data_IF_384636076356
#
_entry.id   IF_384636076356
#
_cell.length_a   1.000
_cell.length_b   1.000
_cell.length_c   1.000
_cell.angle_alpha   90.00
_cell.angle_beta   90.00
_cell.angle_gamma   90.00
#
_symmetry.space_group_name_H-M   'P 1'
#
loop_
_entity.id
_entity.type
_entity.pdbx_description
1 polymer ?
#
# COMPACT_ATOMS: atom_id res chain seq x y z
N UNK A 1 43.40 -167.25 20.67
CA UNK A 1 44.47 -165.99 22.12
C UNK A 1 45.10 -165.16 21.09
N UNK A 2 45.56 -165.05 20.19
CA UNK A 2 46.21 -163.83 19.46
C UNK A 2 45.18 -162.65 18.90
N UNK A 3 43.74 -162.98 18.47
CA UNK A 3 43.38 -162.19 18.66
C UNK A 3 42.44 -160.94 19.97
N UNK A 4 42.39 -162.05 20.30
CA UNK A 4 41.49 -161.15 21.49
C UNK A 4 42.26 -160.74 22.04
N UNK A 5 43.95 -160.78 22.87
CA UNK A 5 44.42 -159.63 23.79
C UNK A 5 44.67 -158.53 22.93
N UNK A 6 44.72 -158.39 21.48
CA UNK A 6 45.09 -157.44 20.27
C UNK A 6 43.86 -156.46 20.22
N UNK A 7 42.59 -157.36 20.21
CA UNK A 7 41.14 -156.44 20.12
C UNK A 7 40.87 -155.97 21.79
N UNK A 8 41.12 -155.97 23.07
CA UNK A 8 41.41 -155.88 24.04
C UNK A 8 42.39 -153.95 23.93
N UNK A 9 43.74 -154.53 23.92
CA UNK A 9 44.51 -153.32 23.57
C UNK A 9 44.17 -152.64 22.52
N UNK A 10 43.25 -152.80 21.29
CA UNK A 10 42.77 -151.55 20.77
C UNK A 10 41.54 -151.01 21.28
N UNK A 11 40.99 -151.67 22.00
CA UNK A 11 39.64 -151.09 22.48
C UNK A 11 40.31 -149.90 23.80
N UNK A 12 41.29 -150.47 24.80
CA UNK A 12 41.81 -149.62 25.58
C UNK A 12 42.89 -148.25 24.90
N UNK A 13 43.11 -148.31 23.70
CA UNK A 13 43.92 -147.16 23.11
C UNK A 13 42.53 -146.31 22.03
N UNK A 14 41.67 -146.87 21.88
CA UNK A 14 40.78 -146.21 20.73
C UNK A 14 40.78 -144.58 21.55
N UNK A 15 40.20 -144.42 22.48
CA UNK A 15 39.97 -143.29 23.20
C UNK A 15 40.85 -142.46 22.80
N UNK A 16 42.23 -142.37 22.87
CA UNK A 16 43.69 -142.11 22.79
C UNK A 16 43.58 -141.59 21.29
N UNK A 17 43.30 -142.31 20.34
CA UNK A 17 43.23 -142.16 18.63
C UNK A 17 41.73 -141.06 18.40
N UNK A 18 41.03 -141.70 19.23
CA UNK A 18 39.66 -140.53 18.72
C UNK A 18 39.97 -139.41 19.17
N UNK A 19 40.60 -138.81 20.30
CA UNK A 19 41.48 -138.13 20.90
C UNK A 19 42.38 -137.06 19.96
N UNK A 20 43.26 -137.70 19.52
CA UNK A 20 44.11 -137.02 18.74
C UNK A 20 43.57 -136.90 17.49
N UNK A 21 42.70 -137.52 16.71
CA UNK A 21 42.24 -137.15 15.78
C UNK A 21 41.54 -136.14 15.75
N UNK A 22 40.49 -135.80 16.83
CA UNK A 22 40.26 -134.65 17.42
C UNK A 22 41.24 -133.32 17.49
N UNK A 23 42.46 -133.97 18.32
CA UNK A 23 43.04 -132.41 18.45
C UNK A 23 43.70 -131.98 16.67
N UNK A 24 43.74 -133.57 15.88
CA UNK A 24 44.54 -132.51 14.36
C UNK A 24 43.54 -132.13 13.88
N UNK A 25 42.05 -132.61 13.79
CA UNK A 25 41.09 -131.77 13.38
C UNK A 25 40.91 -130.25 13.61
N UNK A 26 41.18 -129.86 15.00
CA UNK A 26 40.59 -128.75 15.65
C UNK A 26 42.18 -128.17 15.10
N UNK A 27 43.33 -128.73 15.30
CA UNK A 27 44.36 -128.22 14.95
C UNK A 27 44.49 -127.14 13.40
N UNK A 28 44.20 -128.48 12.92
CA UNK A 28 43.57 -127.75 10.77
C UNK A 28 42.81 -126.77 11.43
N UNK A 29 41.91 -126.98 11.36
CA UNK A 29 40.56 -125.99 11.25
C UNK A 29 41.03 -124.95 12.11
N UNK A 30 41.61 -124.58 13.29
CA UNK A 30 42.47 -123.48 13.59
C UNK A 30 43.41 -122.69 13.09
N UNK A 31 44.52 -123.40 12.01
CA UNK A 31 45.06 -122.95 11.05
C UNK A 31 44.61 -122.25 9.60
N UNK A 32 43.27 -122.99 9.63
CA UNK A 32 42.32 -122.87 8.33
C UNK A 32 41.75 -121.37 8.76
N UNK A 33 41.35 -121.25 10.17
CA UNK A 33 40.65 -120.03 10.36
C UNK A 33 41.75 -118.46 10.77
N UNK A 34 42.87 -119.06 10.92
CA UNK A 34 44.33 -118.33 10.99
C UNK A 34 44.17 -117.68 9.25
N UNK A 35 43.99 -118.37 8.65
CA UNK A 35 44.34 -118.26 6.92
C UNK A 35 43.47 -117.45 6.63
N UNK A 36 42.08 -117.81 6.83
CA UNK A 36 40.78 -117.00 6.81
C UNK A 36 40.91 -115.44 7.09
N UNK A 37 41.14 -115.49 8.33
CA UNK A 37 41.42 -114.33 9.05
C UNK A 37 42.09 -113.00 8.32
N UNK A 38 43.85 -113.87 8.28
CA UNK A 38 44.26 -112.72 7.74
C UNK A 38 44.03 -112.41 6.14
N UNK A 39 43.45 -113.27 5.84
CA UNK A 39 42.71 -113.14 4.19
C UNK A 39 41.76 -111.67 3.99
N UNK A 40 41.05 -111.33 5.13
CA UNK A 40 39.67 -110.52 5.57
C UNK A 40 40.38 -109.17 5.03
N UNK A 41 41.46 -108.89 5.51
CA UNK A 41 42.32 -107.47 5.13
C UNK A 41 42.63 -106.91 3.68
N UNK A 42 43.26 -107.91 2.95
CA UNK A 42 42.94 -108.02 1.63
C UNK A 42 41.94 -108.31 0.77
N UNK A 43 40.52 -108.93 1.34
CA UNK A 43 39.70 -108.76 0.84
C UNK A 43 38.76 -107.52 0.83
N UNK A 44 38.86 -106.92 1.33
CA UNK A 44 38.08 -105.55 2.18
C UNK A 44 38.90 -104.82 1.21
N UNK A 45 40.26 -104.98 1.56
CA UNK A 45 41.22 -104.04 0.28
C UNK A 45 40.71 -104.28 -1.13
N UNK A 46 40.11 -105.02 -1.66
CA UNK A 46 40.30 -105.41 -3.05
C UNK A 46 38.28 -105.60 -2.98
N UNK A 47 37.91 -105.15 -2.16
CA UNK A 47 36.43 -104.71 -2.37
C UNK A 47 36.32 -103.48 -2.70
N UNK A 48 37.17 -102.76 -1.32
CA UNK A 48 37.22 -101.02 -1.43
C UNK A 48 37.51 -100.77 -2.73
N UNK A 49 38.85 -101.27 -3.26
CA UNK A 49 39.12 -100.96 -4.53
C UNK A 49 38.06 -101.01 -5.68
N UNK A 50 37.51 -102.19 -5.78
CA UNK A 50 36.45 -102.14 -6.80
C UNK A 50 35.63 -101.31 -6.90
N UNK A 51 34.79 -100.75 -5.26
CA UNK A 51 34.58 -99.73 -5.18
C UNK A 51 34.69 -98.03 -5.86
N UNK A 52 35.93 -98.11 -5.64
CA UNK A 52 36.34 -96.69 -5.73
C UNK A 52 36.35 -96.93 -7.38
N UNK A 53 36.83 -97.53 -7.71
CA UNK A 53 37.69 -98.10 -9.30
C UNK A 53 36.22 -97.59 -10.44
N UNK A 54 35.00 -98.41 -9.76
CA UNK A 54 33.70 -97.97 -10.22
C UNK A 54 32.73 -96.33 -9.86
N UNK A 55 33.28 -95.74 -8.47
CA UNK A 55 33.21 -94.57 -7.97
C UNK A 55 33.84 -93.39 -9.32
N UNK A 56 34.64 -94.05 -9.84
CA UNK A 56 35.98 -92.72 -10.66
C UNK A 56 35.09 -93.19 -12.16
N UNK A 57 35.15 -94.26 -12.53
CA UNK A 57 34.71 -94.75 -13.80
C UNK A 57 33.50 -93.99 -14.25
N UNK A 58 32.54 -93.88 -12.83
CA UNK A 58 30.93 -92.76 -12.98
C UNK A 58 31.20 -91.57 -13.37
N UNK A 59 32.25 -91.04 -11.90
CA UNK A 59 32.38 -89.45 -12.21
C UNK A 59 33.48 -88.99 -13.27
N UNK A 60 34.17 -89.82 -14.00
CA UNK A 60 34.46 -89.57 -15.13
C UNK A 60 33.41 -89.24 -16.12
N UNK A 61 32.50 -90.25 -16.12
CA UNK A 61 31.09 -90.83 -17.41
C UNK A 61 30.47 -89.30 -16.98
N UNK A 62 30.51 -89.03 -15.93
CA UNK A 62 29.13 -87.65 -15.42
C UNK A 62 29.87 -86.45 -15.93
N UNK A 63 31.38 -86.14 -15.51
CA UNK A 63 32.37 -85.63 -15.92
C UNK A 63 32.11 -84.76 -17.23
N UNK A 64 32.67 -86.04 -18.00
CA UNK A 64 32.11 -86.02 -19.44
C UNK A 64 30.79 -85.54 -20.02
N UNK A 65 29.68 -85.57 -19.33
CA UNK A 65 28.40 -85.49 -20.41
C UNK A 65 28.42 -83.83 -19.53
N UNK A 66 28.80 -83.69 -18.84
CA UNK A 66 28.62 -81.82 -18.07
C UNK A 66 29.52 -81.32 -18.87
N UNK A 67 31.15 -81.30 -19.37
CA UNK A 67 31.42 -80.98 -20.23
C UNK A 67 31.05 -80.49 -21.92
N UNK A 68 30.50 -81.78 -22.18
CA UNK A 68 29.56 -81.40 -23.25
C UNK A 68 28.78 -80.50 -23.38
N UNK A 69 27.54 -80.45 -22.30
CA UNK A 69 26.26 -79.89 -21.78
C UNK A 69 27.11 -78.37 -21.72
N UNK A 70 27.83 -78.12 -21.25
CA UNK A 70 28.84 -76.85 -21.17
C UNK A 70 28.89 -76.01 -22.36
N UNK A 71 29.66 -77.19 -23.54
CA UNK A 71 30.45 -76.49 -24.80
C UNK A 71 29.17 -76.54 -25.87
N UNK A 72 28.13 -77.36 -25.31
CA UNK A 72 26.74 -76.87 -26.43
C UNK A 72 26.08 -75.86 -25.84
N UNK A 73 25.58 -75.40 -25.04
CA UNK A 73 25.19 -74.22 -24.07
C UNK A 73 25.81 -72.74 -24.66
N UNK A 74 27.54 -72.51 -24.00
CA UNK A 74 28.55 -71.65 -25.27
C UNK A 74 28.46 -71.48 -26.56
N UNK A 75 28.25 -72.60 -27.11
CA UNK A 75 28.31 -72.71 -29.00
C UNK A 75 26.87 -71.70 -29.14
N UNK A 76 25.41 -72.16 -28.13
CA UNK A 76 24.13 -71.35 -28.31
C UNK A 76 24.43 -70.20 -27.98
N UNK A 77 24.59 -69.78 -27.11
CA UNK A 77 25.07 -68.51 -26.55
C UNK A 77 26.18 -67.76 -27.54
N UNK A 78 26.48 -68.40 -28.01
CA UNK A 78 27.74 -67.33 -29.14
C UNK A 78 26.29 -66.88 -30.78
N UNK A 79 26.27 -68.15 -31.07
CA UNK A 79 25.16 -67.71 -31.52
C UNK A 79 24.33 -67.26 -31.84
N UNK A 80 23.40 -66.97 -30.82
CA UNK A 80 21.95 -66.17 -30.13
C UNK A 80 22.76 -64.85 -29.88
N UNK A 81 24.23 -64.33 -29.74
CA UNK A 81 25.07 -63.09 -29.29
C UNK A 81 25.12 -62.73 -30.93
N UNK A 82 25.55 -63.62 -31.74
CA UNK A 82 25.49 -62.77 -33.46
C UNK A 82 24.45 -62.86 -33.80
N UNK A 83 23.13 -63.59 -33.84
CA UNK A 83 21.70 -63.44 -34.27
C UNK A 83 21.31 -61.61 -34.10
N UNK A 84 21.56 -61.42 -32.47
CA UNK A 84 21.11 -60.02 -31.75
C UNK A 84 21.95 -59.29 -32.57
N UNK A 85 23.63 -59.26 -32.79
CA UNK A 85 23.72 -57.83 -33.52
C UNK A 85 23.68 -58.04 -34.86
N UNK A 86 23.16 -58.99 -35.51
CA UNK A 86 22.95 -59.00 -37.20
C UNK A 86 21.28 -58.09 -37.35
N UNK A 87 20.63 -58.36 -36.36
CA UNK A 87 19.51 -58.29 -36.00
C UNK A 87 19.43 -56.38 -35.61
N UNK A 88 20.32 -56.12 -34.80
CA UNK A 88 20.33 -54.96 -34.40
C UNK A 88 21.12 -53.78 -35.63
N UNK A 89 22.09 -54.53 -36.60
CA UNK A 89 22.79 -54.03 -37.91
C UNK A 89 21.57 -53.69 -38.75
N UNK A 90 20.65 -54.83 -39.17
CA UNK A 90 19.22 -54.52 -40.03
C UNK A 90 18.95 -53.67 -39.89
N UNK A 91 18.33 -53.44 -38.09
CA UNK A 91 17.03 -53.02 -38.38
C UNK A 91 17.70 -51.32 -38.15
N UNK A 92 19.19 -50.87 -37.86
CA UNK A 92 19.80 -49.94 -38.26
C UNK A 92 19.63 -49.23 -39.78
N UNK A 93 19.91 -50.33 -40.51
CA UNK A 93 20.61 -50.16 -42.11
C UNK A 93 18.68 -49.52 -42.84
N UNK A 94 18.10 -50.56 -41.53
CA UNK A 94 16.34 -50.62 -42.61
C UNK A 94 15.65 -49.24 -42.86
N UNK A 95 16.76 -48.71 -41.67
CA UNK A 95 16.12 -47.18 -41.05
C UNK A 95 15.24 -46.69 -39.78
N UNK A 96 15.94 -47.78 -38.81
CA UNK A 96 15.08 -47.36 -37.49
C UNK A 96 15.96 -46.36 -36.89
N UNK A 97 16.82 -46.01 -37.33
CA UNK A 97 17.50 -44.81 -37.22
C UNK A 97 17.14 -43.38 -37.32
N UNK A 98 16.50 -43.42 -38.70
CA UNK A 98 15.40 -42.13 -39.63
C UNK A 98 14.01 -42.54 -38.86
N UNK A 99 13.30 -43.39 -38.36
CA UNK A 99 12.40 -43.21 -37.60
C UNK A 99 12.23 -42.25 -36.23
N UNK A 100 13.17 -42.57 -35.47
CA UNK A 100 13.56 -42.48 -34.14
C UNK A 100 13.56 -40.73 -34.27
N UNK A 101 14.84 -40.31 -35.54
CA UNK A 101 14.59 -39.14 -35.35
C UNK A 101 13.90 -38.34 -36.32
N UNK A 102 12.64 -38.87 -37.06
CA UNK A 102 11.29 -38.51 -37.35
C UNK A 102 10.90 -37.93 -36.32
N UNK A 103 10.04 -39.22 -35.68
CA UNK A 103 9.47 -38.66 -34.04
C UNK A 103 9.70 -37.76 -33.21
N UNK A 104 11.62 -37.53 -32.74
CA UNK A 104 11.67 -36.10 -32.37
C UNK A 104 11.32 -35.22 -33.01
N UNK A 105 11.76 -35.09 -34.15
CA UNK A 105 11.24 -33.88 -35.14
C UNK A 105 10.23 -33.76 -35.59
N UNK A 106 8.83 -34.71 -35.04
CA UNK A 106 7.83 -34.22 -35.14
C UNK A 106 7.36 -34.11 -34.06
N UNK A 107 7.75 -34.55 -32.58
CA UNK A 107 7.61 -34.16 -31.57
C UNK A 107 7.86 -32.84 -31.51
N UNK A 108 8.92 -32.40 -31.57
CA UNK A 108 9.61 -30.82 -31.84
C UNK A 108 8.54 -29.69 -32.74
N UNK A 109 8.75 -30.21 -33.47
CA UNK A 109 7.37 -29.54 -34.32
C UNK A 109 5.92 -29.34 -34.04
N UNK A 110 5.31 -30.39 -33.14
CA UNK A 110 4.46 -30.29 -32.65
C UNK A 110 4.51 -29.50 -31.42
N UNK A 111 5.61 -29.38 -30.34
CA UNK A 111 5.53 -28.38 -29.48
C UNK A 111 5.93 -26.74 -29.92
N UNK A 112 6.38 -26.69 -30.94
CA UNK A 112 7.08 -25.15 -31.64
C UNK A 112 5.48 -24.81 -32.23
N UNK A 113 4.49 -26.03 -32.73
CA UNK A 113 3.37 -25.21 -33.11
C UNK A 113 2.32 -24.81 -32.17
N UNK A 114 2.37 -25.75 -30.57
CA UNK A 114 1.65 -25.53 -29.85
C UNK A 114 1.51 -24.20 -29.19
N UNK A 115 3.48 -24.07 -29.11
CA UNK A 115 4.02 -22.68 -28.42
C UNK A 115 3.43 -21.23 -29.28
N UNK A 116 3.74 -21.83 -30.78
CA UNK A 116 3.20 -20.54 -31.59
C UNK A 116 2.12 -19.97 -31.51
N UNK A 117 0.77 -21.28 -31.35
CA UNK A 117 -0.50 -21.10 -31.26
C UNK A 117 -1.01 -20.32 -29.75
N UNK A 118 -0.23 -20.58 -28.72
CA UNK A 118 -0.43 -20.13 -27.71
C UNK A 118 0.09 -18.32 -27.44
N UNK A 119 1.37 -18.39 -28.01
CA UNK A 119 1.43 -16.68 -28.27
C UNK A 119 0.67 -16.27 -29.39
N UNK A 120 0.21 -16.71 -30.30
CA UNK A 120 -0.70 -15.99 -30.92
C UNK A 120 -2.48 -15.67 -30.61
N UNK A 121 -2.45 -16.33 -29.75
CA UNK A 121 -4.02 -16.57 -28.67
C UNK A 121 -3.60 -14.78 -28.03
N UNK A 122 -2.50 -14.66 -27.48
CA UNK A 122 -2.04 -13.87 -26.44
C UNK A 122 -1.66 -12.48 -27.02
N UNK A 123 -1.01 -12.66 -28.28
CA UNK A 123 -0.52 -11.72 -29.16
C UNK A 123 -2.04 -10.86 -29.70
N UNK A 124 -2.97 -11.82 -30.51
CA UNK A 124 -4.20 -11.90 -31.13
C UNK A 124 -5.22 -10.35 -29.52
N UNK A 125 -5.22 -11.39 -28.53
CA UNK A 125 -5.63 -10.53 -27.29
C UNK A 125 -5.29 -9.18 -26.85
N UNK A 126 -3.81 -9.16 -27.23
CA UNK A 126 -2.86 -7.82 -26.55
C UNK A 126 -3.49 -6.53 -27.69
N UNK A 127 -3.27 -7.20 -29.04
CA UNK A 127 -3.97 -6.11 -30.19
C UNK A 127 -5.22 -6.11 -29.94
N UNK A 128 -6.36 -7.08 -29.42
CA UNK A 128 -7.75 -6.35 -29.19
C UNK A 128 -7.70 -5.58 -28.04
N UNK A 129 -7.17 -5.48 -27.04
CA UNK A 129 -6.92 -4.66 -26.01
C UNK A 129 -6.38 -3.76 -26.11
N UNK A 130 -5.61 -3.20 -27.12
CA UNK A 130 -4.74 -1.94 -27.65
C UNK A 130 -5.94 -1.13 -28.33
N UNK A 131 -7.46 -2.40 -28.54
CA UNK A 131 -8.63 -1.23 -30.04
C UNK A 131 -7.89 -1.60 -31.09
N UNK A 132 -6.92 -2.03 -31.34
CA UNK A 132 -6.25 -2.20 -32.73
C UNK A 132 -7.34 -3.57 -33.80
N UNK A 133 -6.84 -3.41 -34.54
CA UNK A 133 -7.58 -4.44 -35.95
C UNK A 133 -6.84 -5.66 -36.01
N UNK A 134 -7.28 -6.62 -36.00
CA UNK A 134 -6.64 -8.07 -36.12
C UNK A 134 -5.46 -8.27 -36.96
N UNK A 135 -4.34 -9.08 -36.96
CA UNK A 135 -3.35 -8.72 -38.05
C UNK A 135 -3.51 -10.39 -38.75
N UNK A 136 -3.48 -10.28 -40.10
CA UNK A 136 -3.84 -11.13 -40.83
C UNK A 136 -2.82 -11.51 -41.54
N UNK A 137 -1.37 -10.58 -41.83
CA UNK A 137 -0.40 -11.40 -42.33
C UNK A 137 0.42 -10.28 -42.15
N UNK A 138 1.80 -10.39 -43.32
CA UNK A 138 3.59 -10.40 -42.30
C UNK A 138 3.33 -8.53 -42.81
N UNK A 139 2.66 -7.69 -43.70
CA UNK A 139 2.49 -6.28 -44.09
C UNK A 139 2.14 -5.43 -42.73
N UNK A 140 0.69 -6.35 -42.10
CA UNK A 140 -0.02 -5.71 -41.32
C UNK A 140 0.96 -5.88 -39.87
N UNK A 141 1.58 -6.98 -39.85
CA UNK A 141 2.32 -7.65 -38.35
C UNK A 141 3.60 -5.81 -38.38
N UNK A 142 4.03 -5.61 -39.87
CA UNK A 142 5.07 -4.82 -40.24
C UNK A 142 4.23 -2.81 -40.15
N UNK A 143 3.10 -3.06 -40.10
CA UNK A 143 2.49 -1.90 -40.42
C UNK A 143 2.54 -1.57 -38.80
N UNK A 144 1.82 -2.69 -37.73
CA UNK A 144 1.38 -2.74 -36.50
C UNK A 144 2.36 -2.28 -35.45
N UNK A 145 3.97 -2.51 -35.76
CA UNK A 145 4.90 -2.22 -34.96
C UNK A 145 5.46 -0.66 -35.47
N UNK A 146 5.24 0.08 -36.46
CA UNK A 146 5.46 1.23 -37.10
C UNK A 146 4.50 2.30 -35.93
N UNK A 147 2.79 1.65 -36.40
CA UNK A 147 1.61 2.28 -35.45
C UNK A 147 2.46 2.43 -33.92
N UNK A 148 2.56 1.33 -32.94
CA UNK A 148 2.82 1.25 -31.60
C UNK A 148 4.03 2.26 -31.34
N UNK A 149 4.92 2.07 -32.42
CA UNK A 149 6.23 3.05 -32.36
C UNK A 149 6.13 4.64 -32.22
N UNK A 150 5.25 4.81 -32.83
CA UNK A 150 4.46 6.49 -32.96
C UNK A 150 3.54 6.75 -31.76
N UNK A 151 2.72 5.97 -31.43
CA UNK A 151 1.83 6.25 -30.24
C UNK A 151 1.83 5.87 -29.15
N UNK A 152 3.03 4.95 -28.90
CA UNK A 152 3.31 4.71 -27.61
C UNK A 152 3.97 6.01 -26.59
N UNK A 153 4.86 6.62 -27.50
CA UNK A 153 5.66 8.27 -27.14
C UNK A 153 4.28 9.06 -26.49
N UNK A 154 3.31 9.15 -27.81
CA UNK A 154 1.99 10.27 -27.63
C UNK A 154 1.18 9.54 -26.35
N UNK A 155 0.63 8.61 -26.26
CA UNK A 155 0.34 8.11 -25.06
C UNK A 155 1.00 8.16 -23.99
N UNK A 156 2.33 7.51 -23.54
CA UNK A 156 2.98 8.42 -22.47
C UNK A 156 2.87 9.95 -22.22
N UNK A 157 3.28 10.82 -23.40
CA UNK A 157 3.12 12.22 -22.95
C UNK A 157 1.41 12.71 -22.39
N UNK A 158 0.52 11.89 -23.36
CA UNK A 158 -1.04 12.27 -22.49
C UNK A 158 -1.53 11.58 -21.21
N UNK A 159 -0.44 10.63 -21.03
CA UNK A 159 -0.73 10.43 -19.57
C UNK A 159 0.22 11.37 -18.86
N UNK A 160 1.26 11.96 -18.69
CA UNK A 160 2.19 12.74 -17.93
C UNK A 160 1.21 13.92 -17.56
N UNK A 161 0.30 14.24 -18.81
CA UNK A 161 -0.37 15.38 -18.57
C UNK A 161 -1.91 15.52 -17.66
N UNK A 162 -1.95 14.12 -18.20
CA UNK A 162 -3.46 13.55 -17.20
C UNK A 162 -2.81 13.22 -16.18
N UNK A 163 -1.69 12.72 -15.25
CA UNK A 163 -1.31 12.64 -14.32
C UNK A 163 -1.23 14.00 -13.66
N UNK A 164 -0.51 14.83 -14.15
CA UNK A 164 -0.31 16.81 -13.86
C UNK A 164 -1.63 16.98 -13.68
N UNK A 165 -2.59 16.91 -14.56
CA UNK A 165 -4.22 17.61 -14.72
C UNK A 165 -4.85 16.86 -13.28
N UNK A 166 -4.16 15.46 -13.06
CA UNK A 166 -5.23 15.24 -11.94
C UNK A 166 -4.78 15.53 -10.22
N UNK A 167 -3.09 15.82 -10.53
CA UNK A 167 -2.87 16.67 -9.51
C UNK A 167 -3.12 17.37 -8.86
N UNK A 168 -3.03 18.62 -9.90
CA UNK A 168 -4.24 20.18 -9.85
C UNK A 168 -5.09 19.71 -9.64
N UNK A 169 -5.98 19.29 -10.06
CA UNK A 169 -7.73 19.03 -9.25
C UNK A 169 -7.65 18.33 -8.28
N UNK A 170 -6.89 17.74 -8.01
CA UNK A 170 -7.13 17.31 -6.51
C UNK A 170 -6.56 18.04 -5.65
N UNK A 171 -5.37 18.83 -5.80
CA UNK A 171 -5.00 20.24 -4.59
C UNK A 171 -6.35 21.12 -5.00
N UNK A 172 -6.77 21.62 -6.08
CA UNK A 172 -7.69 22.62 -5.99
C UNK A 172 -9.18 22.11 -4.81
N UNK A 173 -9.72 20.84 -5.23
CA UNK A 173 -10.62 20.23 -4.15
C UNK A 173 -10.24 20.39 -2.67
N UNK A 174 -8.92 20.00 -2.43
CA UNK A 174 -8.47 20.16 -0.78
C UNK A 174 -8.35 21.53 -0.55
N UNK A 175 -7.74 22.98 -1.45
CA UNK A 175 -7.84 24.20 -1.23
C UNK A 175 -9.36 24.63 -0.63
N UNK A 176 -10.09 24.26 -1.84
CA UNK A 176 -11.74 24.80 -1.92
C UNK A 176 -12.09 24.29 -0.06
N UNK A 177 -12.15 22.75 0.05
CA UNK A 177 -12.12 22.13 1.22
C UNK A 177 -11.85 22.68 2.51
N UNK A 178 -10.25 23.15 2.62
CA UNK A 178 -10.28 23.90 3.62
C UNK A 178 -10.30 25.22 4.06
N UNK A 179 -10.89 25.74 2.84
CA UNK A 179 -11.57 27.29 2.98
C UNK A 179 -12.97 27.17 3.12
N UNK A 180 -13.84 26.10 2.99
CA UNK A 180 -14.96 26.08 3.24
C UNK A 180 -14.92 25.22 4.56
N UNK A 181 -14.03 24.65 5.49
CA UNK A 181 -14.08 24.38 6.57
C UNK A 181 -14.12 25.50 7.80
N UNK A 182 -13.14 26.27 6.99
CA UNK A 182 -12.46 28.14 7.66
C UNK A 182 -13.80 28.88 8.13
N UNK A 183 -14.41 28.55 6.75
CA UNK A 183 -15.93 29.99 6.68
C UNK A 183 -16.97 29.44 7.74
N UNK A 184 -16.68 27.63 7.58
CA UNK A 184 -18.19 27.09 8.08
C UNK A 184 -17.80 27.57 9.88
N UNK A 185 -16.41 27.20 10.46
CA UNK A 185 -16.58 27.49 11.80
C UNK A 185 -16.89 28.93 12.04
N UNK A 186 -16.66 29.94 11.04
CA UNK A 186 -16.76 31.42 11.50
C UNK A 186 -18.40 31.44 11.33
N UNK A 187 -19.13 30.88 10.45
CA UNK A 187 -20.40 30.95 10.81
C UNK A 187 -21.10 30.21 11.38
N UNK A 188 -20.73 29.20 12.34
CA UNK A 188 -20.94 28.40 13.28
C UNK A 188 -20.63 29.12 14.30
N UNK A 189 -19.67 30.36 14.43
CA UNK A 189 -19.26 30.76 15.70
C UNK A 189 -19.92 31.95 15.49
N UNK A 190 -20.82 32.66 14.26
CA UNK A 190 -21.33 33.88 14.61
C UNK A 190 -22.36 33.57 14.58
N UNK A 191 -23.05 32.14 14.74
CA UNK A 191 -24.69 31.98 15.03
C UNK A 191 -25.03 31.95 16.36
N UNK A 192 -23.67 32.01 17.57
CA UNK A 192 -24.15 31.97 18.56
C UNK A 192 -23.76 33.44 19.51
N UNK A 193 -23.80 34.17 18.44
CA UNK A 193 -23.02 35.44 18.98
C UNK A 193 -24.10 36.62 18.34
N UNK A 194 -23.96 37.86 18.62
CA UNK A 194 -24.76 38.90 17.80
C UNK A 194 -23.49 39.94 17.35
N UNK A 195 -22.79 39.68 18.08
CA UNK A 195 -21.85 40.89 17.26
C UNK A 195 -20.97 39.88 15.86
N UNK A 196 -20.71 41.21 15.07
CA UNK A 196 -19.68 41.24 14.12
C UNK A 196 -18.04 40.99 14.14
N UNK A 197 -17.57 40.48 15.47
CA UNK A 197 -16.42 40.26 15.21
C UNK A 197 -15.82 39.21 14.77
N UNK A 198 -14.09 39.32 14.41
CA UNK A 198 -13.86 37.59 14.17
C UNK A 198 -13.65 37.07 15.59
N UNK A 199 -14.13 35.73 15.13
CA UNK A 199 -13.57 34.48 15.66
C UNK A 199 -12.61 34.87 16.58
N UNK A 200 -11.15 34.81 16.23
CA UNK A 200 -10.34 35.21 17.11
C UNK A 200 -10.17 36.32 18.32
N UNK A 201 -11.00 37.13 17.97
CA UNK A 201 -11.08 37.90 18.85
C UNK A 201 -11.69 37.46 20.40
N UNK A 202 -13.21 37.11 19.54
CA UNK A 202 -13.86 36.63 21.08
C UNK A 202 -13.13 35.43 21.58
N UNK A 203 -12.41 34.69 21.11
CA UNK A 203 -11.47 33.55 22.22
C UNK A 203 -10.43 34.27 22.62
N UNK A 204 -9.29 35.17 22.49
CA UNK A 204 -8.58 36.00 22.75
C UNK A 204 -9.00 36.41 24.20
N UNK A 205 -10.48 36.69 23.77
CA UNK A 205 -10.99 37.89 25.07
C UNK A 205 -11.80 36.95 26.02
N UNK A 206 -11.92 35.99 25.80
CA UNK A 206 -12.73 34.59 26.52
C UNK A 206 -11.58 34.25 27.32
N UNK A 207 -10.20 34.22 26.71
CA UNK A 207 -9.02 33.49 27.46
C UNK A 207 -9.11 34.62 28.40
N UNK A 208 -8.76 35.77 28.17
CA UNK A 208 -8.36 36.68 28.86
C UNK A 208 -9.57 37.15 30.13
N UNK A 209 -10.92 37.06 29.82
CA UNK A 209 -11.52 36.94 31.12
C UNK A 209 -11.66 35.75 32.04
N UNK A 210 -11.70 34.66 31.54
CA UNK A 210 -11.81 33.67 32.29
C UNK A 210 -10.82 33.73 33.03
N UNK A 211 -9.21 33.82 32.65
CA UNK A 211 -7.67 33.72 33.57
C UNK A 211 -7.82 35.17 34.51
N UNK A 212 -8.79 36.13 34.79
CA UNK A 212 -8.96 37.62 35.66
C UNK A 212 -10.06 37.39 36.31
N UNK A 213 -10.96 36.52 36.15
CA UNK A 213 -12.23 36.38 36.28
C UNK A 213 -13.04 37.75 36.53
N UNK A 214 -13.21 37.81 34.71
CA UNK A 214 -13.74 38.86 34.87
C UNK A 214 -15.04 38.24 33.99
N UNK A 215 -15.84 39.21 33.51
CA UNK A 215 -16.92 39.05 32.13
C UNK A 215 -16.91 39.75 30.93
N UNK A 216 -17.45 38.73 30.08
CA UNK A 216 -17.05 39.97 28.61
C UNK A 216 -17.44 40.90 28.40
N UNK A 217 -18.61 41.48 29.39
CA UNK A 217 -18.74 43.02 29.75
C UNK A 217 -18.02 44.02 30.07
N UNK A 218 -17.24 43.33 31.09
CA UNK A 218 -16.62 43.98 31.60
C UNK A 218 -15.47 44.31 30.71
N UNK A 219 -14.87 43.85 29.70
CA UNK A 219 -14.12 44.01 28.59
C UNK A 219 -14.61 43.83 27.26
N UNK A 220 -15.52 45.05 26.97
CA UNK A 220 -16.01 44.72 25.31
C UNK A 220 -15.10 45.29 24.55
N UNK A 221 -14.89 44.65 23.04
CA UNK A 221 -14.47 45.49 22.18
C UNK A 221 -15.64 46.78 21.69
N UNK A 222 -15.11 47.57 20.82
CA UNK A 222 -15.74 49.02 21.20
C UNK A 222 -16.49 48.74 19.44
N UNK A 223 -16.39 47.46 18.63
CA UNK A 223 -17.23 47.45 17.83
C UNK A 223 -18.77 46.43 18.00
N UNK A 224 -18.58 46.36 19.33
CA UNK A 224 -19.55 45.42 19.83
C UNK A 224 -20.95 46.50 20.58
N UNK A 225 -20.25 47.92 20.88
CA UNK A 225 -21.04 49.08 21.33
C UNK A 225 -21.08 50.13 20.04
N UNK A 226 -20.80 49.65 18.91
CA UNK A 226 -21.00 50.95 18.06
C UNK A 226 -21.71 50.49 17.17
N UNK A 227 -23.03 51.06 16.46
CA UNK A 227 -23.17 50.70 15.32
C UNK A 227 -23.48 51.91 14.40
N UNK A 228 -23.84 51.57 12.79
CA UNK A 228 -24.64 52.58 11.41
C UNK A 228 -26.03 52.71 12.19
N UNK A 229 -26.51 53.93 11.98
CA UNK A 229 -27.57 54.44 12.21
C UNK A 229 -28.41 53.89 10.64
N UNK A 230 -29.54 53.58 10.46
CA UNK A 230 -30.24 52.92 9.38
C UNK A 230 -30.55 53.98 8.26
N UNK A 231 -30.64 55.38 8.98
CA UNK A 231 -30.49 56.44 7.78
C UNK A 231 -29.24 56.55 7.77
N UNK A 232 -28.19 56.10 7.76
CA UNK A 232 -27.09 56.45 7.45
C UNK A 232 -26.14 55.02 7.05
N UNK A 233 -26.87 54.58 6.40
CA UNK A 233 -26.66 52.82 5.65
C UNK A 233 -25.75 53.23 4.98
N UNK A 234 -25.91 54.11 3.97
CA UNK A 234 -24.97 53.87 2.57
C UNK A 234 -23.74 54.69 3.41
N UNK A 235 -23.34 55.14 4.63
CA UNK A 235 -21.85 55.09 4.83
C UNK A 235 -21.24 53.91 5.67
N UNK A 236 -22.08 52.60 5.74
CA UNK A 236 -21.82 52.06 6.54
C UNK A 236 -20.31 51.31 6.20
N UNK A 237 -20.05 51.50 4.74
CA UNK A 237 -18.76 50.55 4.41
C UNK A 237 -17.87 51.85 4.84
N UNK A 238 -17.92 53.38 4.74
CA UNK A 238 -16.63 53.92 5.29
C UNK A 238 -16.59 54.44 6.15
N UNK A 239 -17.56 53.61 7.05
CA UNK A 239 -17.55 53.88 8.77
C UNK A 239 -16.46 52.35 9.15
N UNK A 240 -16.85 51.77 8.20
CA UNK A 240 -16.34 50.57 8.73
C UNK A 240 -14.82 50.58 8.17
N UNK A 241 -14.11 51.20 6.97
CA UNK A 241 -13.23 51.86 6.67
C UNK A 241 -12.45 52.47 7.71
N UNK A 242 -12.77 53.43 8.34
CA UNK A 242 -12.35 54.59 9.05
C UNK A 242 -12.21 53.68 10.78
N UNK A 243 -13.33 53.04 11.02
CA UNK A 243 -13.39 52.75 12.03
C UNK A 243 -12.99 51.42 12.62
N UNK A 244 -12.59 50.56 11.54
CA UNK A 244 -12.38 49.12 12.33
C UNK A 244 -11.35 49.08 12.86
N UNK A 245 -10.04 49.72 12.49
CA UNK A 245 -8.96 49.55 13.78
C UNK A 245 -9.28 49.35 15.20
N UNK A 246 -10.35 50.43 15.17
CA UNK A 246 -10.72 51.24 16.95
C UNK A 246 -11.89 50.42 17.22
N UNK A 247 -12.68 50.04 16.36
CA UNK A 247 -13.70 48.58 16.82
C UNK A 247 -13.36 47.37 17.41
N UNK A 248 -12.12 46.85 16.96
CA UNK A 248 -11.27 45.55 16.94
C UNK A 248 -10.69 46.17 18.22
N UNK A 249 -10.41 47.33 19.10
CA UNK A 249 -9.65 47.59 20.20
C UNK A 249 -10.58 47.02 21.47
N UNK A 250 -10.19 46.25 22.28
CA UNK A 250 -10.93 45.57 23.79
C UNK A 250 -10.89 47.17 24.74
N UNK A 251 -11.73 47.26 25.03
CA UNK A 251 -11.88 48.70 25.86
C UNK A 251 -11.66 48.33 27.61
N UNK A 252 -10.77 48.20 28.35
CA UNK A 252 -9.99 47.89 29.17
C UNK A 252 -10.16 49.18 30.10
N UNK A 253 -11.38 49.40 31.32
CA UNK A 253 -11.37 50.13 32.35
C UNK A 253 -10.17 49.95 33.35
N UNK A 254 -9.70 51.37 33.55
CA UNK A 254 -8.66 51.28 34.25
C UNK A 254 -8.59 50.59 35.61
N UNK A 255 -9.29 50.18 36.35
CA UNK A 255 -9.14 49.23 37.33
C UNK A 255 -8.84 48.20 36.96
N UNK A 256 -8.91 47.51 35.75
CA UNK A 256 -8.09 46.37 35.22
C UNK A 256 -7.22 46.41 34.45
N UNK A 257 -6.34 47.66 34.42
CA UNK A 257 -5.74 47.86 33.31
C UNK A 257 -4.26 47.01 33.76
N UNK A 258 -3.95 47.22 34.71
CA UNK A 258 -2.68 46.45 35.30
C UNK A 258 -2.71 45.46 34.75
N UNK A 259 -3.68 44.20 35.35
CA UNK A 259 -3.93 42.75 35.34
C UNK A 259 -4.06 42.11 34.06
N UNK A 260 -4.90 43.00 32.63
CA UNK A 260 -4.50 42.97 31.83
C UNK A 260 -3.59 42.89 31.16
N UNK A 261 -2.72 44.25 31.37
CA UNK A 261 -1.18 44.54 30.85
C UNK A 261 -0.34 43.24 30.80
N UNK A 262 -0.46 42.26 32.49
CA UNK A 262 0.32 41.70 32.96
C UNK A 262 0.15 40.55 32.24
N UNK A 263 -1.26 40.07 31.57
CA UNK A 263 -1.59 38.90 31.33
C UNK A 263 -1.24 38.82 29.58
N UNK A 264 -1.26 40.33 29.44
CA UNK A 264 -1.18 40.17 27.40
C UNK A 264 0.52 39.93 27.51
N UNK A 265 1.47 41.03 28.65
CA UNK A 265 2.69 40.61 28.56
C UNK A 265 3.50 39.13 28.24
N UNK A 266 2.80 38.60 29.64
CA UNK A 266 3.04 37.27 29.95
C UNK A 266 2.96 35.84 29.24
N UNK A 267 2.86 35.99 27.84
CA UNK A 267 1.82 35.00 26.91
C UNK A 267 2.31 35.63 25.51
N UNK A 268 2.45 34.79 24.48
CA UNK A 268 2.07 34.73 23.28
C UNK A 268 0.86 34.26 22.83
N UNK A 269 0.12 35.28 22.61
CA UNK A 269 -1.34 35.26 22.18
C UNK A 269 -1.47 34.02 20.73
N UNK A 270 -2.01 33.41 20.73
CA UNK A 270 -2.38 32.40 19.77
C UNK A 270 -3.77 31.54 19.66
N UNK A 271 -4.54 31.38 18.72
CA UNK A 271 -5.63 30.94 18.33
C UNK A 271 -5.56 29.91 17.16
N UNK A 272 -6.12 28.95 16.99
CA UNK A 272 -5.97 27.81 16.05
C UNK A 272 -4.59 27.35 15.64
N UNK A 273 -3.40 27.33 16.44
CA UNK A 273 -2.14 27.41 16.07
C UNK A 273 -1.51 28.43 15.47
N UNK A 274 -2.01 30.28 15.40
CA UNK A 274 -1.60 30.98 14.94
C UNK A 274 -1.26 32.41 15.41
N UNK A 275 -0.33 32.62 15.52
CA UNK A 275 -0.55 34.15 16.58
C UNK A 275 -1.78 35.21 16.15
N UNK A 276 -1.98 36.12 17.18
CA UNK A 276 -2.84 36.33 17.59
C UNK A 276 -2.79 37.96 17.43
N UNK A 277 -3.63 38.72 17.12
CA UNK A 277 -3.08 40.33 17.16
C UNK A 277 -4.70 40.84 18.40
N UNK A 278 -3.65 41.24 19.65
CA UNK A 278 -4.69 42.16 20.39
C UNK A 278 -4.62 43.39 20.65
N UNK A 279 -5.44 44.39 20.31
CA UNK A 279 -5.03 45.82 20.16
C UNK A 279 -6.16 46.21 21.78
N UNK A 280 -5.69 47.00 22.56
CA UNK A 280 -6.48 47.65 23.95
C UNK A 280 -6.37 48.72 24.21
N UNK A 281 -7.29 49.48 24.58
CA UNK A 281 -7.50 50.88 24.54
C UNK A 281 -7.56 50.93 26.51
N UNK A 282 -7.14 51.55 26.75
CA UNK A 282 -7.18 51.59 28.14
C UNK A 282 -8.12 52.76 28.79
N UNK A 283 -9.45 52.92 29.10
CA UNK A 283 -10.25 53.90 29.63
C UNK A 283 -10.49 54.24 31.03
N UNK A 284 -10.06 55.69 31.04
CA UNK A 284 -10.22 56.46 32.47
C UNK A 284 -11.12 56.47 32.80
N UNK A 285 -11.04 56.49 34.03
CA UNK A 285 -12.02 56.40 35.31
C UNK A 285 -12.96 57.75 35.86
N UNK A 286 -12.06 59.18 34.85
CA UNK A 286 -12.56 60.16 35.32
C UNK A 286 -12.53 61.21 33.94
N UNK A 287 -13.30 61.24 33.25
CA UNK A 287 -13.51 61.98 31.47
C UNK A 287 -13.70 63.24 31.82
N UNK A 288 -13.52 64.36 31.11
CA UNK A 288 -13.84 66.06 30.56
C UNK A 288 -15.11 65.34 29.90
N UNK A 289 -16.08 66.09 30.04
CA UNK A 289 -16.89 66.05 28.74
C UNK A 289 -16.47 67.35 27.39
N UNK A 290 -16.00 66.67 26.48
CA UNK A 290 -15.48 67.09 25.68
C UNK A 290 -16.89 68.02 24.82
N UNK A 291 -16.87 69.33 25.08
CA UNK A 291 -18.05 69.96 24.32
C UNK A 291 -18.39 69.95 22.79
N UNK A 292 -19.05 69.45 22.01
CA UNK A 292 -19.30 69.20 20.72
C UNK A 292 -19.59 70.92 20.31
N UNK A 293 -18.39 70.87 19.34
CA UNK A 293 -17.90 72.02 18.09
C UNK A 293 -18.96 72.02 17.49
N UNK A 294 -20.27 72.97 17.00
CA UNK A 294 -20.87 72.72 15.96
C UNK A 294 -20.40 72.58 14.63
N UNK A 295 -20.12 71.57 14.00
CA UNK A 295 -19.95 71.72 12.80
C UNK A 295 -20.75 71.77 11.47
N UNK A 296 -20.86 72.29 10.39
CA UNK A 296 -21.54 72.64 9.83
C UNK A 296 -21.72 71.30 8.72
N UNK A 297 -22.60 70.73 8.85
CA UNK A 297 -22.63 69.58 8.12
C UNK A 297 -22.65 68.21 8.62
N UNK A 298 -22.97 67.02 8.00
CA UNK A 298 -23.07 65.42 8.15
C UNK A 298 -21.42 65.11 8.43
N UNK A 299 -21.08 64.59 10.06
CA UNK A 299 -19.65 63.91 9.92
C UNK A 299 -20.03 62.30 10.22
N UNK A 300 -19.09 61.56 9.75
CA UNK A 300 -18.93 59.92 9.87
C UNK A 300 -19.29 59.88 11.38
N UNK A 301 -18.61 60.64 12.28
CA UNK A 301 -18.86 60.31 13.87
C UNK A 301 -20.73 60.27 14.13
N UNK A 302 -21.36 61.13 13.23
CA UNK A 302 -22.85 61.59 13.59
C UNK A 302 -23.31 60.29 12.67
N UNK A 303 -23.23 59.67 11.89
CA UNK A 303 -23.46 58.17 11.38
C UNK A 303 -23.78 57.29 12.48
N UNK A 304 -22.98 57.29 13.33
CA UNK A 304 -22.82 55.95 14.48
C UNK A 304 -23.41 56.11 15.87
N UNK A 305 -24.44 55.17 15.87
CA UNK A 305 -25.19 54.97 17.37
C UNK A 305 -24.41 54.25 18.48
N UNK A 306 -23.86 54.86 19.19
CA UNK A 306 -23.41 54.48 20.71
C UNK A 306 -24.29 53.18 21.22
N UNK A 307 -24.27 52.32 21.94
CA UNK A 307 -24.58 51.24 22.67
C UNK A 307 -24.46 51.88 24.16
N UNK A 308 -25.57 52.78 25.25
CA UNK A 308 -25.41 53.35 26.28
C UNK A 308 -25.21 52.09 27.23
N UNK A 309 -24.24 52.64 28.21
CA UNK A 309 -23.32 52.05 29.11
C UNK A 309 -22.30 52.40 29.86
N UNK A 310 -20.80 52.28 30.52
CA UNK A 310 -20.29 52.65 30.99
C UNK A 310 -19.23 52.91 29.99
N UNK A 311 -19.33 52.51 28.87
CA UNK A 311 -17.98 53.13 28.01
C UNK A 311 -18.98 54.46 27.03
N UNK A 312 -19.89 54.34 27.22
CA UNK A 312 -20.70 55.50 26.12
C UNK A 312 -19.81 56.97 25.74
N UNK A 313 -19.96 57.81 26.92
CA UNK A 313 -18.92 59.03 26.88
C UNK A 313 -17.06 58.82 26.30
N UNK A 314 -17.29 57.60 26.58
CA UNK A 314 -15.54 57.66 26.03
C UNK A 314 -15.90 57.10 24.72
N UNK A 315 -16.53 56.28 24.24
CA UNK A 315 -16.76 55.96 22.95
C UNK A 315 -17.41 57.35 22.19
N UNK A 316 -18.06 58.25 22.37
CA UNK A 316 -18.25 59.49 21.52
C UNK A 316 -17.10 59.95 21.98
N UNK A 317 -16.69 60.68 22.62
CA UNK A 317 -15.17 61.47 22.31
C UNK A 317 -14.72 60.75 21.68
N UNK A 318 -13.80 59.15 21.30
CA UNK A 318 -12.85 58.89 21.14
C UNK A 318 -13.58 58.93 18.93
N UNK A 319 -14.78 58.48 19.23
CA UNK A 319 -15.32 58.43 17.54
C UNK A 319 -15.44 60.56 17.18
N UNK A 320 -15.07 61.09 18.03
CA UNK A 320 -15.09 62.79 17.73
C UNK A 320 -13.87 63.00 17.19
N UNK A 321 -12.72 62.15 17.85
CA UNK A 321 -11.72 62.57 17.72
C UNK A 321 -11.19 61.74 16.33
N UNK A 322 -11.59 60.33 16.22
CA UNK A 322 -11.20 59.05 14.86
C UNK A 322 -11.72 59.26 14.26
N UNK A 323 -13.46 59.74 14.10
CA UNK A 323 -14.71 59.67 12.61
C UNK A 323 -14.84 61.16 12.33
N UNK A 324 -14.25 62.34 12.61
CA UNK A 324 -14.14 63.67 12.22
C UNK A 324 -13.82 63.99 10.87
N UNK A 325 -14.86 62.83 10.19
CA UNK A 325 -14.54 63.00 9.01
C UNK A 325 -15.83 63.41 7.92
N UNK A 326 -15.35 64.77 7.25
CA UNK A 326 -17.01 64.66 6.55
C UNK A 326 -17.70 63.68 5.52
N UNK A 327 -18.19 63.50 5.63
CA UNK A 327 -19.38 62.62 4.54
C UNK A 327 -19.77 63.34 3.30
N UNK A 328 -18.62 63.53 2.41
CA UNK A 328 -18.63 64.25 1.23
C UNK A 328 -19.39 63.45 0.01
N UNK A 329 -20.70 64.17 -0.11
CA UNK A 329 -21.88 63.41 -1.09
C UNK A 329 -20.87 63.38 -2.63
N UNK A 330 -19.91 64.69 -2.69
CA UNK A 330 -19.08 64.64 -4.56
C UNK A 330 -17.64 64.70 -3.92
N UNK A 331 -16.98 64.76 -5.14
CA UNK A 331 -15.36 64.95 -5.01
C UNK A 331 -15.40 66.18 -4.88
N UNK A 332 -16.10 67.58 -5.12
CA UNK A 332 -15.98 68.62 -4.77
C UNK A 332 -15.77 68.97 -3.19
N UNK A 333 -16.87 68.60 -2.60
CA UNK A 333 -16.55 68.64 -0.94
C UNK A 333 -16.08 67.95 -0.47
N UNK A 334 -15.19 66.50 -1.10
CA UNK A 334 -13.84 65.66 -0.60
C UNK A 334 -13.10 65.88 -0.26
N UNK A 335 -12.77 67.16 -1.52
CA UNK A 335 -11.55 68.32 -1.80
C UNK A 335 -11.37 69.36 -1.21
N UNK A 336 -12.70 70.26 -0.93
CA UNK A 336 -12.41 71.50 -0.41
C UNK A 336 -12.36 70.64 1.20
N UNK A 337 -12.79 69.92 1.66
CA UNK A 337 -12.45 69.37 3.42
C UNK A 337 -10.84 69.10 3.62
N UNK A 338 -10.30 69.25 5.18
CA UNK A 338 -9.25 68.86 5.48
C UNK A 338 -9.32 67.23 5.84
N UNK A 339 -10.59 67.09 6.20
CA UNK A 339 -10.90 65.09 7.01
C UNK A 339 -12.04 64.99 5.84
N UNK A 340 -12.35 63.67 5.07
CA UNK A 340 -13.58 63.78 3.89
C UNK A 340 -13.38 62.46 4.44
N UNK A 341 -14.44 61.58 3.68
CA UNK A 341 -14.82 60.11 3.12
C UNK A 341 -16.04 60.26 2.00
N UNK A 342 -15.79 59.83 1.14
CA UNK A 342 -16.51 59.17 0.03
C UNK A 342 -17.78 58.00 0.94
N UNK A 343 -18.84 57.82 -0.20
CA UNK A 343 -19.05 56.62 0.26
C UNK A 343 -18.53 55.01 -0.99
N UNK A 344 -17.62 55.77 -1.56
CA UNK A 344 -17.30 54.51 -2.13
C UNK A 344 -15.83 54.16 -1.31
N UNK A 345 -15.51 54.84 -0.15
CA UNK A 345 -14.86 54.44 1.00
C UNK A 345 -13.15 55.19 0.77
N UNK A 346 -13.33 56.15 0.03
CA UNK A 346 -11.96 57.07 -0.56
C UNK A 346 -11.97 58.04 1.06
N UNK A 347 -10.72 58.08 1.60
CA UNK A 347 -10.67 58.21 2.68
C UNK A 347 -9.57 59.52 2.80
N UNK A 348 -10.00 60.92 2.61
CA UNK A 348 -8.95 62.04 3.42
C UNK A 348 -8.75 62.66 4.49
N UNK A 349 -7.40 62.19 5.16
CA UNK A 349 -7.03 62.56 6.28
C UNK A 349 -5.44 63.84 5.78
N UNK A 350 -6.11 64.88 6.45
CA UNK A 350 -4.83 66.07 5.89
C UNK A 350 -4.65 65.72 4.12
N UNK A 351 -2.98 65.84 4.06
CA UNK A 351 -2.70 65.39 2.87
C UNK A 351 -2.49 64.02 2.52
N UNK A 352 -2.45 62.98 3.20
CA UNK A 352 -2.91 61.56 3.56
C UNK A 352 -4.28 61.25 2.48
N UNK A 353 -4.37 60.38 1.66
CA UNK A 353 -5.90 59.88 0.94
C UNK A 353 -4.98 58.46 0.84
N UNK A 354 -6.64 57.84 1.18
CA UNK A 354 -6.17 56.26 1.43
C UNK A 354 -7.20 55.65 0.51
N UNK A 355 -7.34 54.70 -0.55
CA UNK A 355 -8.75 53.54 -0.89
C UNK A 355 -8.25 52.55 -1.19
N UNK A 356 -8.21 51.54 -0.17
CA UNK A 356 -7.96 49.72 -0.07
C UNK A 356 -9.25 49.25 -0.78
N UNK A 357 -9.02 48.87 -1.83
CA UNK A 357 -10.44 48.39 -2.60
C UNK A 357 -9.64 46.58 -2.46
N UNK A 358 -8.55 46.50 -1.67
CA UNK A 358 -8.50 45.02 -1.19
C UNK A 358 -9.69 44.25 -1.19
N UNK A 359 -11.09 45.18 -0.74
CA UNK A 359 -11.95 44.07 -0.22
C UNK A 359 -13.01 45.21 -0.88
N UNK A 360 -14.34 44.81 -1.28
CA UNK A 360 -15.76 45.96 -1.51
C UNK A 360 -15.81 46.61 -0.12
N UNK A 361 -16.01 47.76 -0.34
CA UNK A 361 -16.61 48.83 0.50
C UNK A 361 -17.64 48.40 1.48
N UNK A 362 -18.31 47.83 0.63
CA UNK A 362 -19.94 46.89 0.81
C UNK A 362 -19.92 45.54 1.03
N UNK A 363 -19.03 45.16 1.32
CA UNK A 363 -18.57 43.97 1.63
C UNK A 363 -19.24 43.33 3.28
N UNK A 364 -20.35 42.30 3.27
CA UNK A 364 -21.05 42.14 4.96
C UNK A 364 -19.72 41.47 5.63
N UNK A 365 -19.10 40.61 5.08
CA UNK A 365 -18.13 39.48 5.25
C UNK A 365 -17.08 40.39 6.15
N UNK A 366 -17.20 41.60 5.73
CA UNK A 366 -15.78 42.37 6.70
C UNK A 366 -15.87 43.14 7.94
N UNK A 367 -17.59 43.40 7.78
CA UNK A 367 -18.00 44.27 8.87
C UNK A 367 -17.23 43.96 10.37
N UNK A 368 -17.05 44.47 10.97
CA UNK A 368 -17.02 44.69 12.36
C UNK A 368 -17.64 45.48 13.10
N UNK A 369 -18.55 46.40 12.93
CA UNK A 369 -18.78 47.47 13.59
C UNK A 369 -20.99 46.82 13.46
N UNK A 370 -21.61 46.92 14.70
CA UNK A 370 -23.16 46.53 14.51
C UNK A 370 -23.61 45.49 15.83
N UNK A 371 -24.39 45.37 16.31
CA UNK A 371 -24.94 44.26 17.03
C UNK A 371 -25.94 43.18 16.42
N UNK A 372 -25.93 43.41 15.14
CA UNK A 372 -27.08 42.41 14.60
C UNK A 372 -25.86 41.49 13.45
N UNK A 373 -25.98 40.36 13.45
CA UNK A 373 -24.62 39.50 12.14
C UNK A 373 -25.64 38.73 11.23
N UNK A 374 -26.42 38.98 11.02
CA UNK A 374 -27.40 38.32 10.13
C UNK A 374 -26.94 38.45 8.71
N UNK A 375 -26.45 39.85 7.83
CA UNK A 375 -26.11 40.62 6.60
C UNK A 375 -24.97 39.34 6.94
N UNK A 376 -23.99 39.26 8.06
CA UNK A 376 -22.43 38.83 8.14
C UNK A 376 -22.94 37.33 7.55
N UNK A 377 -23.76 36.43 8.24
CA UNK A 377 -24.01 35.29 7.84
C UNK A 377 -24.03 35.22 6.99
N UNK A 378 -25.33 35.45 6.28
CA UNK A 378 -25.93 35.55 4.88
C UNK A 378 -25.06 35.63 3.87
N UNK A 379 -23.64 36.56 3.99
CA UNK A 379 -22.54 36.54 3.03
C UNK A 379 -21.67 35.69 3.05
N UNK A 380 -21.46 35.13 4.38
CA UNK A 380 -20.55 34.10 4.48
C UNK A 380 -21.71 32.50 4.29
N UNK A 381 -22.44 32.32 4.19
CA UNK A 381 -23.25 31.32 3.53
C UNK A 381 -23.07 31.30 2.60
N UNK A 382 -23.58 32.21 1.34
CA UNK A 382 -23.60 32.41 0.02
C UNK A 382 -22.13 32.14 -0.30
N UNK A 383 -21.01 32.18 0.43
CA UNK A 383 -19.82 32.24 0.09
C UNK A 383 -19.11 30.77 0.18
N UNK A 384 -19.99 30.15 1.52
CA UNK A 384 -19.75 28.79 2.02
C UNK A 384 -20.43 28.08 0.60
N UNK A 385 -21.35 28.04 0.02
CA UNK A 385 -22.30 27.62 -1.18
C UNK A 385 -21.32 27.59 -2.11
N UNK A 386 -21.06 28.98 -2.63
CA UNK A 386 -19.82 28.87 -3.63
C UNK A 386 -18.93 28.31 -3.71
N UNK A 387 -17.95 28.02 -2.24
CA UNK A 387 -17.19 27.19 -2.47
C UNK A 387 -17.02 25.84 -2.41
N UNK A 388 -18.06 25.66 -1.83
CA UNK A 388 -18.68 23.91 -2.28
C UNK A 388 -18.90 23.60 -3.29
N UNK A 389 -19.61 24.53 -4.08
CA UNK A 389 -19.66 23.97 -5.31
C UNK A 389 -18.75 23.80 -6.01
N UNK A 390 -17.50 25.17 -5.87
CA UNK A 390 -16.05 24.80 -6.72
C UNK A 390 -15.55 23.65 -6.22
N UNK A 391 -15.31 22.98 -4.81
CA UNK A 391 -14.94 21.90 -4.81
C UNK A 391 -15.66 20.73 -5.21
N UNK A 392 -17.05 20.93 -5.55
CA UNK A 392 -17.77 19.65 -6.13
C UNK A 392 -17.20 19.61 -7.74
N UNK A 393 -16.86 20.96 -8.14
CA UNK A 393 -17.01 20.38 -9.71
C UNK A 393 -15.41 19.97 -9.50
N UNK A 394 -14.69 20.82 -8.81
CA UNK A 394 -13.38 19.91 -9.14
C UNK A 394 -13.06 18.48 -8.54
N UNK A 395 -13.51 17.94 -7.55
CA UNK A 395 -13.63 16.81 -7.26
C UNK A 395 -14.13 15.86 -8.80
N UNK A 396 -15.63 16.20 -9.16
CA UNK A 396 -15.55 15.64 -10.27
C UNK A 396 -14.59 15.95 -11.62
N UNK A 397 -13.66 17.18 -11.70
CA UNK A 397 -12.89 16.98 -12.62
C UNK A 397 -11.58 16.29 -12.34
N UNK A 398 -11.69 15.82 -11.36
CA UNK A 398 -10.56 15.15 -10.84
C UNK A 398 -10.72 13.15 -11.18
N UNK A 399 -12.01 13.27 -10.75
CA UNK A 399 -12.53 11.90 -11.01
C UNK A 399 -12.82 11.32 -12.53
N UNK A 400 -13.14 12.27 -13.54
CA UNK A 400 -12.94 12.28 -15.23
C UNK A 400 -11.57 11.93 -15.26
N UNK A 401 -10.42 13.04 -15.04
CA UNK A 401 -9.34 12.51 -15.33
C UNK A 401 -8.39 11.04 -14.70
N UNK A 402 -9.31 10.69 -13.38
CA UNK A 402 -8.81 9.19 -13.06
C UNK A 402 -9.08 8.13 -14.41
N UNK A 403 -10.32 8.55 -14.59
CA UNK A 403 -10.78 7.55 -15.86
C UNK A 403 -10.22 7.69 -16.71
N UNK A 404 -9.91 8.71 -17.11
CA UNK A 404 -9.38 8.98 -18.82
C UNK A 404 -7.84 8.20 -18.65
N UNK A 405 -7.10 8.48 -17.27
CA UNK A 405 -5.89 8.46 -17.34
C UNK A 405 -5.30 6.64 -17.18
N UNK A 406 -6.59 6.01 -16.52
CA UNK A 406 -6.75 5.03 -16.57
C UNK A 406 -7.19 3.64 -17.94
N UNK A 407 -7.73 4.59 -18.65
CA UNK A 407 -8.09 3.82 -20.07
C UNK A 407 -6.62 4.11 -21.00
N UNK A 408 -6.18 5.27 -20.66
CA UNK A 408 -4.54 5.58 -21.29
C UNK A 408 -3.25 4.55 -20.95
N UNK A 409 -3.49 4.66 -19.70
CA UNK A 409 -2.61 3.60 -18.96
C UNK A 409 -3.19 1.58 -19.37
N UNK A 410 -4.19 1.39 -19.07
CA UNK A 410 -4.72 0.09 -20.12
C UNK A 410 -4.23 -0.12 -21.72
N UNK A 411 -4.31 0.89 -22.23
CA UNK A 411 -4.25 1.10 -23.78
C UNK A 411 -2.34 0.83 -23.65
N UNK A 412 -1.53 1.87 -23.01
CA UNK A 412 -0.16 1.83 -22.49
C UNK A 412 0.42 -0.19 -22.22
N UNK A 413 -0.39 -0.63 -21.80
CA UNK A 413 -0.44 -1.80 -21.00
C UNK A 413 -0.41 -3.19 -22.10
N UNK A 414 -1.39 -2.70 -22.85
CA UNK A 414 -1.43 -3.45 -24.33
C UNK A 414 -0.22 -3.50 -25.04
N UNK A 415 0.22 -1.97 -25.34
CA UNK A 415 1.69 -2.06 -26.33
C UNK A 415 3.15 -2.64 -25.43
N UNK A 416 2.96 -3.07 -24.44
CA UNK A 416 3.90 -3.96 -23.54
C UNK A 416 3.99 -5.10 -24.30
#
# INVERSE_FOLDING_TARGET
>A
DAVKRAREQLEALQPIVDTAAKYDAALTERAGLELERAAVRLFIAELRSGLLTDEIARLEADGAVLLSQLDTAEAEQRRLGHERDSLIEERAKAGGDRIGELERLAAEALEQAKKRSQTKVLFDMAVADAGLNPVADADAFAALGALVADERPRLTSQKRDLDTATVDAIGRERDYQRRCDVIAEEVASLEQRTDNLPQEQVVVRAELCAALGLTLEDLPYAGELLDVYDEHAQWRGAAERVLRGFALSLLVPQRHYDAVTAWVNGRRLTVGGRGAKLVYERVPQHRVRLQQTAHDGLLLADCIEVREGQFEEYLRAELMKRADFRCAANLDEFRAERRAVTREGQVRSGDRHEKDDRHRVDDPKRWVLGWVNERKIAAMRAELDDLERQRDEAAAEAARLVEERDAVQHRLDAFR
#
